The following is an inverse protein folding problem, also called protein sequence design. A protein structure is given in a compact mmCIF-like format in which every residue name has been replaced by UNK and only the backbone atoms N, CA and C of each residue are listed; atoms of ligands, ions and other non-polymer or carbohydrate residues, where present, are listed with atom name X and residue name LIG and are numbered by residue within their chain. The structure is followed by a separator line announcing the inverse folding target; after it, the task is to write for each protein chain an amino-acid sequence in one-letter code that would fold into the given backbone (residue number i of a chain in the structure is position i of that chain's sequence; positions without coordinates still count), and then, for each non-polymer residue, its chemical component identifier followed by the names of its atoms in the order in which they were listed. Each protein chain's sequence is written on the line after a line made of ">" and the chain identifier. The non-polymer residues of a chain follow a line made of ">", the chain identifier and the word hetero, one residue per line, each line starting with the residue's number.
data_IF_006838123614
#
_entry.id   IF_006838123614
#
_cell.length_a   1.000
_cell.length_b   1.000
_cell.length_c   1.000
_cell.angle_alpha   90.00
_cell.angle_beta   90.00
_cell.angle_gamma   90.00
#
_symmetry.space_group_name_H-M   'P 1'
#
loop_
_entity.id
_entity.type
_entity.pdbx_description
1 polymer ?
#
# COMPACT_ATOMS: atom_id res chain seq x y z
N UNK A 1 -11.46 -18.22 6.53
CA UNK A 1 -10.28 -19.01 5.95
C UNK A 1 -10.09 -17.80 5.07
N UNK A 2 -9.22 -17.49 5.09
CA UNK A 2 -8.69 -16.56 4.58
C UNK A 2 -7.90 -16.65 3.13
N UNK A 3 -7.75 -16.22 1.95
CA UNK A 3 -7.37 -16.65 0.65
C UNK A 3 -5.71 -17.57 0.63
N UNK A 4 -5.21 -16.12 1.44
CA UNK A 4 -4.02 -17.19 1.93
C UNK A 4 -4.32 -18.44 2.44
N UNK A 5 -4.69 -18.83 3.16
CA UNK A 5 -4.77 -20.33 3.68
C UNK A 5 -5.61 -21.16 2.63
N UNK A 6 -6.47 -20.96 2.27
CA UNK A 6 -6.80 -21.61 1.10
C UNK A 6 -5.89 -21.54 0.00
N UNK A 7 -4.96 -20.81 -0.52
CA UNK A 7 -3.96 -20.70 -1.40
C UNK A 7 -2.78 -22.01 -1.11
N UNK A 8 -2.63 -21.57 0.40
CA UNK A 8 -1.30 -22.97 1.43
C UNK A 8 -1.52 -24.60 1.23
N UNK A 9 -3.56 -24.39 1.53
CA UNK A 9 -3.77 -26.05 1.57
C UNK A 9 -3.93 -26.59 0.09
N UNK A 10 -4.36 -25.66 -0.88
CA UNK A 10 -4.06 -26.33 -2.07
C UNK A 10 -2.53 -26.40 -2.35
N UNK A 11 -1.70 -25.85 -1.93
CA UNK A 11 -0.24 -25.83 -2.28
C UNK A 11 0.47 -27.25 -1.99
N UNK A 12 -0.28 -27.68 -0.80
CA UNK A 12 0.23 -28.79 0.16
C UNK A 12 -0.60 -30.28 -0.48
N UNK A 13 -1.21 -29.55 -1.23
CA UNK A 13 -2.09 -31.00 -1.36
C UNK A 13 -1.53 -31.21 -3.23
N UNK A 14 -0.34 -30.87 -3.49
CA UNK A 14 -0.20 -30.81 -4.90
C UNK A 14 1.10 -32.42 -4.76
N UNK A 15 1.25 -32.63 -5.97
CA UNK A 15 2.44 -33.83 -5.85
C UNK A 15 3.94 -32.71 -5.75
N UNK A 16 4.85 -33.62 -4.96
CA UNK A 16 6.23 -33.26 -4.97
C UNK A 16 6.75 -32.21 -5.69
N UNK A 17 7.03 -32.83 -6.85
CA UNK A 17 7.33 -32.53 -8.32
C UNK A 17 6.88 -31.36 -8.65
N UNK A 18 5.70 -31.00 -8.29
CA UNK A 18 4.90 -29.51 -8.48
C UNK A 18 5.09 -28.16 -7.78
N UNK A 19 5.31 -29.24 -6.35
CA UNK A 19 5.40 -28.14 -5.40
C UNK A 19 6.91 -27.41 -5.72
N UNK A 20 7.78 -27.98 -6.07
CA UNK A 20 9.36 -27.67 -6.33
C UNK A 20 9.43 -26.95 -7.48
N UNK A 21 8.37 -26.96 -8.39
CA UNK A 21 8.63 -26.30 -9.89
C UNK A 21 8.24 -24.60 -8.99
N UNK A 22 7.01 -24.72 -8.10
CA UNK A 22 6.73 -23.47 -7.75
C UNK A 22 7.53 -22.60 -7.15
N UNK A 23 8.37 -23.04 -6.46
CA UNK A 23 9.11 -23.07 -5.57
C UNK A 23 10.31 -22.41 -6.54
N UNK A 24 11.06 -23.16 -7.56
CA UNK A 24 11.37 -22.85 -8.17
C UNK A 24 11.34 -21.44 -9.44
N UNK A 25 10.31 -21.36 -9.53
CA UNK A 25 9.56 -20.40 -10.19
C UNK A 25 9.46 -18.96 -9.11
N UNK A 26 9.21 -19.30 -7.74
CA UNK A 26 9.07 -18.08 -6.86
C UNK A 26 10.95 -17.72 -6.59
N UNK A 27 11.93 -18.52 -6.59
CA UNK A 27 13.01 -18.37 -6.64
C UNK A 27 13.67 -17.62 -7.62
N UNK A 28 13.41 -17.54 -8.91
CA UNK A 28 13.56 -16.98 -10.37
C UNK A 28 13.03 -15.76 -10.38
N UNK A 29 11.24 -15.49 -9.98
CA UNK A 29 10.80 -14.34 -9.88
C UNK A 29 11.54 -13.58 -8.78
N UNK A 30 12.09 -13.82 -7.66
CA UNK A 30 13.20 -13.24 -6.57
C UNK A 30 14.05 -12.86 -6.78
N UNK A 31 14.88 -13.79 -8.04
CA UNK A 31 16.06 -13.62 -8.02
C UNK A 31 15.96 -12.45 -9.55
N UNK A 32 15.33 -12.69 -9.74
CA UNK A 32 14.96 -11.52 -11.52
C UNK A 32 14.88 -10.28 -10.93
N UNK A 33 13.98 -10.03 -9.60
CA UNK A 33 12.97 -8.71 -9.47
C UNK A 33 14.59 -8.19 -8.59
N UNK A 34 15.79 -8.90 -7.99
CA UNK A 34 16.78 -8.27 -7.30
C UNK A 34 17.47 -8.16 -8.48
N UNK A 35 17.44 -8.75 -9.60
CA UNK A 35 18.35 -8.36 -10.58
C UNK A 35 17.59 -6.79 -11.39
N UNK A 36 16.81 -7.07 -11.20
CA UNK A 36 15.73 -5.69 -11.93
C UNK A 36 16.04 -4.29 -11.29
N UNK A 37 15.90 -5.13 -9.45
CA UNK A 37 16.99 -4.06 -8.83
C UNK A 37 18.13 -3.60 -8.40
N UNK A 38 19.03 -3.87 -9.31
CA UNK A 38 20.14 -3.65 -9.87
C UNK A 38 20.39 -2.17 -9.67
N UNK A 39 19.68 -1.36 -9.18
CA UNK A 39 20.05 -0.20 -8.37
C UNK A 39 20.37 -0.52 -7.01
N UNK A 40 21.71 -0.22 -6.71
CA UNK A 40 22.35 -0.17 -5.40
C UNK A 40 21.59 0.89 -4.46
N UNK A 41 20.62 1.02 -4.04
CA UNK A 41 19.92 2.12 -3.30
C UNK A 41 19.13 1.44 -1.63
N UNK A 42 20.33 0.64 -1.05
CA UNK A 42 19.66 0.93 0.51
C UNK A 42 19.07 2.86 0.61
N UNK A 43 18.02 3.25 1.27
CA UNK A 43 18.04 4.36 1.75
C UNK A 43 18.15 5.37 0.95
N UNK A 44 17.85 5.47 -0.24
CA UNK A 44 18.18 7.13 -1.07
C UNK A 44 17.12 7.70 -0.54
N UNK A 45 17.56 8.73 0.58
CA UNK A 45 16.47 9.66 1.20
C UNK A 45 15.40 10.13 0.64
N UNK A 46 14.44 9.32 0.71
CA UNK A 46 13.02 9.91 -0.08
C UNK A 46 12.67 10.89 0.70
N UNK A 47 12.78 11.23 1.85
CA UNK A 47 12.41 12.33 2.91
C UNK A 47 12.48 13.32 2.18
N UNK A 48 13.09 13.65 1.05
CA UNK A 48 13.03 14.81 -0.15
C UNK A 48 11.61 15.26 -1.13
N UNK A 49 11.81 13.60 -1.38
CA UNK A 49 10.56 13.67 -2.58
C UNK A 49 9.11 13.44 -1.47
N UNK A 50 9.19 12.91 -0.55
CA UNK A 50 7.71 12.92 0.46
C UNK A 50 7.83 14.07 0.85
N UNK A 51 8.34 15.51 1.58
CA UNK A 51 8.26 16.76 1.37
C UNK A 51 8.06 17.76 0.84
N UNK A 52 8.11 17.25 0.15
CA UNK A 52 7.72 18.08 -1.36
C UNK A 52 6.01 17.71 -2.13
N UNK A 53 6.09 16.26 -2.12
CA UNK A 53 4.60 15.62 -1.94
C UNK A 53 3.42 16.31 -0.72
N UNK A 54 4.13 16.61 0.11
CA UNK A 54 2.94 16.95 1.33
C UNK A 54 2.75 18.52 1.51
N UNK A 55 3.95 19.16 1.08
CA UNK A 55 3.94 20.68 0.92
C UNK A 55 2.81 20.92 -0.44
N UNK A 56 3.22 20.25 -1.45
CA UNK A 56 2.48 20.55 -2.72
C UNK A 56 0.54 20.31 -2.52
N UNK A 57 0.52 19.37 -1.56
CA UNK A 57 -0.72 18.65 -0.95
C UNK A 57 -1.08 19.76 -0.21
N UNK A 58 -0.73 20.10 0.61
CA UNK A 58 -0.81 21.52 1.65
C UNK A 58 -1.19 22.89 1.58
N UNK A 59 -0.32 22.92 0.22
CA UNK A 59 -0.78 24.36 -0.68
C UNK A 59 -2.23 23.74 -1.60
N UNK A 60 -2.53 23.05 -1.44
CA UNK A 60 -3.92 23.01 -2.68
C UNK A 60 -5.29 23.60 -1.91
N UNK A 61 -5.68 24.66 -1.90
CA UNK A 61 -6.92 24.79 -1.46
C UNK A 61 -7.62 24.06 -2.01
N UNK A 62 -8.27 23.32 -1.29
CA UNK A 62 -9.71 22.20 -1.06
C UNK A 62 -10.46 23.30 -1.44
N UNK A 63 -11.25 24.04 -2.60
CA UNK A 63 -12.19 24.90 -2.84
C UNK A 63 -13.14 23.49 -3.20
N UNK A 64 -14.29 23.42 -1.89
CA UNK A 64 -14.98 22.38 -2.44
C UNK A 64 -16.22 22.88 -3.25
N UNK A 65 -16.11 22.03 -4.45
CA UNK A 65 -16.94 21.96 -5.52
C UNK A 65 -18.17 21.92 -5.59
N UNK A 66 -18.57 21.73 -4.46
CA UNK A 66 -20.05 21.36 -4.24
C UNK A 66 -20.05 21.46 -2.90
N UNK A 67 -21.71 21.45 -2.58
CA UNK A 67 -21.94 21.31 -0.97
C UNK A 67 -21.78 19.86 0.37
N UNK A 68 -20.36 19.88 1.13
CA UNK A 68 -20.74 19.53 1.75
C UNK A 68 -21.79 18.28 1.86
N UNK A 69 -21.74 17.02 1.70
CA UNK A 69 -22.48 15.87 2.08
C UNK A 69 -22.53 16.09 3.12
N UNK A 70 -24.84 15.60 3.28
CA UNK A 70 -25.06 15.61 4.75
C UNK A 70 -23.70 14.70 5.80
N UNK A 71 -23.15 13.58 5.01
CA UNK A 71 -22.34 13.13 6.01
C UNK A 71 -21.09 13.89 6.15
N UNK A 72 -20.53 14.31 5.33
CA UNK A 72 -19.51 15.41 5.83
C UNK A 72 -19.45 16.54 6.64
N UNK A 73 -21.02 16.99 6.79
CA UNK A 73 -21.31 17.79 8.28
C UNK A 73 -21.34 17.24 9.48
N UNK A 74 -21.95 15.95 9.37
CA UNK A 74 -22.39 15.29 10.51
C UNK A 74 -20.77 15.39 11.40
N UNK A 75 -19.76 14.67 9.99
CA UNK A 75 -18.44 13.82 10.34
C UNK A 75 -17.81 15.41 11.02
N UNK A 76 -17.82 16.56 10.19
CA UNK A 76 -16.82 18.13 10.89
C UNK A 76 -17.62 18.38 12.52
N UNK A 77 -19.13 18.06 12.34
CA UNK A 77 -20.01 18.50 13.70
C UNK A 77 -19.51 17.44 14.69
N UNK A 78 -19.13 16.51 14.98
CA UNK A 78 -18.50 15.46 15.40
C UNK A 78 -17.04 15.82 16.08
N UNK A 79 -16.03 15.79 15.17
CA UNK A 79 -14.62 16.46 15.21
C UNK A 79 -14.53 17.57 16.05
N UNK A 80 -15.46 18.59 15.69
CA UNK A 80 -15.88 19.66 16.63
C UNK A 80 -16.05 19.69 18.12
N UNK A 81 -17.23 18.67 18.15
CA UNK A 81 -17.13 18.19 19.24
C UNK A 81 -16.44 17.93 20.09
N UNK A 82 -15.70 17.02 19.62
CA UNK A 82 -14.41 16.03 20.22
C UNK A 82 -13.09 16.81 20.72
N UNK A 83 -13.15 18.62 20.03
CA UNK A 83 -11.86 19.49 20.11
C UNK A 83 -10.64 18.96 19.40
N UNK A 84 -10.69 17.90 18.53
CA UNK A 84 -9.97 17.72 17.47
C UNK A 84 -10.07 19.25 16.30
N UNK A 85 -9.00 19.77 16.26
CA UNK A 85 -9.00 20.83 14.87
C UNK A 85 -8.67 19.83 14.04
N UNK A 86 -8.68 19.50 12.78
CA UNK A 86 -8.11 19.05 11.36
C UNK A 86 -7.09 19.84 11.10
#
# INVERSE_FOLDING_TARGET
>A
MTIRETAIAKIQQLPESLVQEIIDFIDFIAHNHQAKTGIDSPEGDRSGDWAQWFEATDSLEITPIAPTSEYQQRLLSKYRQQGLDL
#
